data_IF_898537675938
#
_entry.id   IF_898537675938
#
_cell.length_a   1.000
_cell.length_b   1.000
_cell.length_c   1.000
_cell.angle_alpha   90.00
_cell.angle_beta   90.00
_cell.angle_gamma   90.00
#
_symmetry.space_group_name_H-M   'P 1'
#
loop_
_entity.id
_entity.type
_entity.pdbx_description
1 polymer ?
#
# COMPACT_ATOMS: atom_id res chain seq x y z
N UNK A 1 24.27 17.66 6.28
CA UNK A 1 22.93 17.69 6.27
C UNK A 1 22.16 17.38 7.30
N UNK A 2 21.12 18.06 7.63
CA UNK A 2 20.47 17.97 8.57
C UNK A 2 19.40 16.78 8.62
N UNK A 3 19.73 16.13 9.83
CA UNK A 3 18.94 15.09 10.15
C UNK A 3 17.41 15.04 9.89
N UNK A 4 16.62 14.15 9.16
CA UNK A 4 15.43 14.73 9.46
C UNK A 4 14.58 14.30 11.21
N UNK A 5 13.76 14.57 11.64
CA UNK A 5 13.76 14.54 12.91
C UNK A 5 12.74 13.27 13.44
N UNK A 6 12.78 12.68 13.96
CA UNK A 6 12.51 11.12 14.04
C UNK A 6 11.39 11.32 15.09
N UNK A 7 9.99 11.36 14.45
CA UNK A 7 8.91 11.07 15.36
C UNK A 7 9.12 10.52 16.79
N UNK A 8 8.82 11.25 18.42
CA UNK A 8 8.50 10.52 19.23
C UNK A 8 6.95 9.69 19.21
N UNK A 9 7.51 8.67 20.15
CA UNK A 9 6.00 7.81 19.88
C UNK A 9 4.97 8.52 20.94
N UNK A 10 4.91 9.25 21.47
CA UNK A 10 4.01 10.39 21.73
C UNK A 10 3.38 11.38 20.91
N UNK A 11 4.49 11.49 19.99
CA UNK A 11 3.89 12.81 18.90
C UNK A 11 3.30 11.59 17.71
N UNK A 12 3.41 10.25 17.37
CA UNK A 12 2.99 9.73 16.54
C UNK A 12 1.75 9.66 17.10
N UNK A 13 1.39 8.99 18.68
CA UNK A 13 -0.14 8.61 18.77
C UNK A 13 -1.10 9.80 18.34
N UNK A 14 -0.39 11.02 19.05
CA UNK A 14 -0.89 12.28 18.38
C UNK A 14 -1.26 12.46 17.12
N UNK A 15 -0.41 12.17 16.60
CA UNK A 15 -0.67 12.81 14.54
C UNK A 15 -1.96 11.64 14.03
N UNK A 16 -1.84 10.28 14.80
CA UNK A 16 -3.14 8.90 14.52
C UNK A 16 -4.36 9.63 15.23
N UNK A 17 -4.03 10.22 16.47
CA UNK A 17 -5.88 10.52 17.10
C UNK A 17 -6.31 11.75 16.18
N UNK A 18 -5.04 13.01 15.58
CA UNK A 18 -5.65 14.56 15.33
C UNK A 18 -5.81 13.81 13.86
N UNK A 19 -5.13 12.76 12.88
CA UNK A 19 -5.51 12.55 11.66
C UNK A 19 -6.85 11.80 11.59
N UNK A 20 -7.43 10.69 12.79
CA UNK A 20 -8.54 10.34 13.15
C UNK A 20 -9.81 11.12 13.05
N UNK A 21 -9.66 12.79 13.99
CA UNK A 21 -10.42 13.37 14.76
C UNK A 21 -10.46 14.62 13.14
N UNK A 22 -9.73 14.79 12.14
CA UNK A 22 -9.98 15.64 10.83
C UNK A 22 -10.13 15.27 9.74
N UNK A 23 -9.34 14.25 9.51
CA UNK A 23 -9.33 13.69 8.08
C UNK A 23 -11.06 13.46 7.40
N UNK A 24 -10.88 13.55 6.36
CA UNK A 24 -12.32 13.33 5.43
C UNK A 24 -12.42 11.45 4.95
N UNK A 25 -11.05 10.93 5.37
CA UNK A 25 -11.16 9.39 5.00
C UNK A 25 -10.19 9.00 6.14
N UNK A 26 -10.32 8.68 7.45
CA UNK A 26 -9.52 8.08 8.54
C UNK A 26 -8.85 7.21 8.05
N UNK A 27 -9.68 5.79 7.77
CA UNK A 27 -9.10 4.66 7.24
C UNK A 27 -7.96 4.78 6.65
N UNK A 28 -8.45 5.77 5.42
CA UNK A 28 -6.85 5.89 4.37
C UNK A 28 -5.86 6.60 4.79
N UNK A 29 -6.07 7.78 5.59
CA UNK A 29 -4.91 8.65 6.16
C UNK A 29 -4.01 8.10 7.18
N UNK A 30 -4.62 6.91 8.34
CA UNK A 30 -4.09 6.53 9.23
C UNK A 30 -2.98 5.02 8.42
N UNK A 31 -3.54 4.78 7.79
CA UNK A 31 -3.06 3.59 6.47
C UNK A 31 -2.09 4.28 6.02
N UNK A 32 -1.58 5.16 4.95
CA UNK A 32 -0.69 5.67 4.67
C UNK A 32 0.57 6.19 5.70
N UNK A 33 -0.20 6.51 7.02
CA UNK A 33 0.93 7.08 8.09
C UNK A 33 1.58 5.94 8.24
N UNK A 34 0.77 4.61 8.91
CA UNK A 34 1.47 3.21 9.35
C UNK A 34 2.12 3.16 8.45
N UNK A 35 1.77 2.88 6.97
CA UNK A 35 2.79 2.09 5.71
C UNK A 35 3.95 3.01 5.83
N UNK A 36 4.02 4.34 5.75
CA UNK A 36 5.48 5.21 6.09
C UNK A 36 6.39 5.00 7.44
N UNK A 37 5.45 4.69 8.01
CA UNK A 37 6.06 5.07 9.40
C UNK A 37 6.57 3.54 9.82
N UNK A 38 6.03 2.57 9.47
CA UNK A 38 6.42 1.00 9.97
C UNK A 38 7.02 -0.02 9.23
N UNK A 39 6.91 0.74 7.86
CA UNK A 39 7.67 -0.10 6.57
C UNK A 39 8.67 0.64 5.54
N UNK A 40 9.04 1.88 6.11
CA UNK A 40 9.16 3.11 5.22
C UNK A 40 9.05 3.10 4.48
N UNK A 41 8.17 2.82 3.79
CA UNK A 41 7.50 2.90 2.32
C UNK A 41 7.69 4.80 2.20
N UNK A 42 8.14 4.63 0.81
CA UNK A 42 7.92 6.44 0.42
C UNK A 42 6.26 6.36 0.18
N UNK A 43 6.25 7.82 -0.23
CA UNK A 43 4.45 7.93 -0.58
C UNK A 43 4.29 7.50 -2.18
N UNK A 44 5.18 7.54 -3.42
CA UNK A 44 5.38 7.30 -4.31
C UNK A 44 5.00 5.36 -4.42
N UNK A 45 5.66 4.82 -3.57
CA UNK A 45 5.36 3.17 -3.71
C UNK A 45 4.06 3.32 -2.64
N UNK A 46 3.93 3.69 -1.74
CA UNK A 46 2.48 3.65 -0.95
C UNK A 46 1.36 3.71 -2.33
N UNK A 47 1.40 5.18 -2.99
CA UNK A 47 0.53 4.70 -4.18
C UNK A 47 0.67 3.98 -5.14
N UNK A 48 1.73 3.20 -5.47
CA UNK A 48 1.76 2.41 -6.78
C UNK A 48 1.45 1.22 -6.91
N UNK A 49 1.63 0.60 -5.10
CA UNK A 49 1.58 -0.59 -4.89
C UNK A 49 0.47 -1.09 -4.74
N UNK A 50 0.10 -2.43 -5.04
CA UNK A 50 -0.83 -3.48 -5.74
C UNK A 50 -1.40 -4.13 -4.97
N UNK A 51 -2.63 -4.37 -4.60
CA UNK A 51 -3.56 -5.09 -3.92
C UNK A 51 -2.74 -6.81 -4.19
N UNK A 52 -2.27 -6.98 -4.95
CA UNK A 52 -2.06 -8.73 -5.65
C UNK A 52 -0.35 -8.66 -4.72
N UNK A 53 0.11 -7.67 -4.52
CA UNK A 53 1.20 -7.44 -3.70
C UNK A 53 1.10 -7.55 -2.28
N UNK A 54 0.18 -6.79 -2.22
CA UNK A 54 -0.08 -7.09 -0.51
C UNK A 54 -0.87 -8.24 0.36
N UNK A 55 -1.97 -8.89 -0.83
CA UNK A 55 -2.50 -10.07 -0.26
C UNK A 55 -1.97 -11.18 -0.81
N UNK A 56 -2.49 -12.51 -0.01
CA UNK A 56 -2.58 -13.61 -0.38
C UNK A 56 -4.17 -14.02 -1.76
N UNK A 57 -4.36 -15.00 -2.53
CA UNK A 57 -5.40 -15.30 -2.76
C UNK A 57 -6.58 -15.54 -2.14
N UNK A 58 -6.03 -15.74 -1.02
CA UNK A 58 -6.82 -15.87 0.11
C UNK A 58 -7.45 -14.81 1.13
N UNK A 59 -7.07 -13.82 0.99
CA UNK A 59 -7.38 -12.69 1.48
C UNK A 59 -5.88 -12.78 2.48
N UNK A 60 -5.73 -13.38 3.02
CA UNK A 60 -4.55 -13.06 4.00
C UNK A 60 -3.47 -11.95 3.93
N UNK A 61 -3.28 -11.16 4.54
CA UNK A 61 -1.87 -9.80 4.08
C UNK A 61 -0.60 -10.54 4.00
N UNK A 62 0.42 -10.29 3.47
CA UNK A 62 1.63 -10.94 3.25
C UNK A 62 2.38 -10.49 4.65
N UNK A 63 3.28 -11.79 4.78
CA UNK A 63 4.32 -11.26 6.12
C UNK A 63 5.36 -9.80 5.15
N UNK A 64 5.74 -10.70 3.99
CA UNK A 64 6.68 -10.17 2.93
C UNK A 64 6.24 -9.53 1.74
N UNK A 65 6.65 -8.70 1.63
CA UNK A 65 6.18 -7.72 0.46
C UNK A 65 7.25 -7.15 -0.18
N UNK A 66 7.61 -7.45 -1.79
CA UNK A 66 8.38 -7.07 -2.64
C UNK A 66 8.07 -6.01 -3.40
N UNK A 67 8.39 -4.98 -3.37
CA UNK A 67 8.58 -3.80 -3.93
C UNK A 67 9.02 -3.74 -4.96
N UNK A 68 8.23 -3.87 -6.47
CA UNK A 68 9.23 -3.86 -7.72
C UNK A 68 9.69 -2.85 -7.62
N UNK A 69 10.98 -2.67 -8.52
CA UNK A 69 11.56 -2.01 -9.14
C UNK A 69 11.59 -0.83 -9.44
N UNK A 70 10.43 -0.74 -10.23
CA UNK A 70 9.49 0.32 -11.33
C UNK A 70 9.01 1.33 -10.38
N UNK A 71 8.40 1.04 -9.14
CA UNK A 71 8.21 1.81 -8.04
C UNK A 71 8.94 2.25 -7.03
N UNK A 72 9.77 1.53 -7.01
CA UNK A 72 11.49 2.41 -6.03
C UNK A 72 12.32 3.06 -6.73
N UNK A 73 12.45 4.20 -5.65
CA UNK A 73 13.63 5.14 -6.09
C UNK A 73 14.71 4.48 -6.84
N UNK A 74 15.19 4.93 -7.78
CA UNK A 74 16.60 4.00 -8.24
C UNK A 74 16.63 2.15 -8.29
N UNK A 75 15.67 2.19 -8.93
CA UNK A 75 14.90 1.03 -10.03
C UNK A 75 15.69 -0.11 -9.13
N UNK A 76 15.66 -0.32 -7.58
CA UNK A 76 16.06 -1.65 -6.83
C UNK A 76 14.93 -2.06 -6.38
N UNK A 77 14.64 -3.34 -6.37
CA UNK A 77 13.44 -4.11 -5.95
C UNK A 77 14.22 -4.21 -4.38
N UNK A 78 13.38 -3.90 -3.54
CA UNK A 78 13.29 -4.33 -1.82
C UNK A 78 12.72 -4.89 -1.36
N UNK A 79 12.24 -5.85 -0.60
CA UNK A 79 11.17 -6.09 0.40
C UNK A 79 10.80 -5.34 1.65
N UNK A 80 9.72 -4.89 1.77
CA UNK A 80 8.74 -4.41 3.39
C UNK A 80 8.25 -5.62 4.13
N UNK A 81 8.39 -5.18 5.31
CA UNK A 81 7.47 -6.73 6.16
C UNK A 81 6.77 -5.79 6.99
N UNK A 82 5.48 -5.70 6.59
CA UNK A 82 4.12 -5.44 7.17
C UNK A 82 3.44 -6.25 8.17
N UNK A 83 4.48 -6.79 9.22
CA UNK A 83 4.38 -7.54 10.72
C UNK A 83 3.65 -6.44 11.97
N UNK A 84 3.54 -5.37 12.21
CA UNK A 84 3.55 -4.58 12.50
C UNK A 84 1.55 -4.39 12.97
N UNK A 85 0.90 -5.26 14.10
CA UNK A 85 -0.39 -5.82 14.36
C UNK A 85 -1.54 -4.27 14.37
N UNK A 86 -0.87 -3.12 14.50
CA UNK A 86 -1.56 -2.26 14.12
C UNK A 86 -1.73 -1.65 13.22
N UNK A 87 -0.63 -1.88 12.04
CA UNK A 87 -0.55 -1.80 10.71
C UNK A 87 -1.43 -2.82 10.20
N UNK A 88 -1.79 -4.04 10.29
CA UNK A 88 -2.28 -5.19 10.01
C UNK A 88 -4.04 -5.12 10.21
N UNK A 89 -4.48 -4.26 11.38
CA UNK A 89 -5.45 -3.85 11.49
C UNK A 89 -5.62 -2.67 10.73
N UNK A 90 -4.70 -1.51 10.20
CA UNK A 90 -5.75 -0.44 9.40
C UNK A 90 -5.59 -1.11 7.95
N UNK A 91 -4.85 -1.71 7.68
CA UNK A 91 -4.93 -2.60 5.97
C UNK A 91 -6.62 -2.77 6.17
N UNK A 92 -7.10 -4.19 7.44
CA UNK A 92 -7.69 -4.80 7.22
C UNK A 92 -9.10 -3.64 7.60
N UNK A 93 -9.28 -2.28 8.40
CA UNK A 93 -10.54 -1.52 8.54
C UNK A 93 -10.10 -0.88 6.77
N UNK A 94 -9.09 -0.61 6.47
CA UNK A 94 -9.57 0.12 4.85
C UNK A 94 -10.12 -0.82 3.61
N UNK A 95 -9.43 -1.95 4.10
CA UNK A 95 -9.88 -3.18 2.64
C UNK A 95 -11.28 -3.30 2.84
N UNK A 96 -11.67 -3.01 3.50
CA UNK A 96 -13.16 -3.65 4.33
C UNK A 96 -14.16 -2.35 4.36
N UNK A 97 -13.73 -0.64 3.93
CA UNK A 97 -14.31 -0.20 3.69
C UNK A 97 -14.08 0.05 2.13
N UNK A 98 -13.33 -0.62 1.71
CA UNK A 98 -13.55 -0.03 -0.38
C UNK A 98 -14.40 -1.38 -0.27
N UNK A 99 -14.48 -2.58 -0.11
CA UNK A 99 -15.81 -3.26 -0.19
C UNK A 99 -16.61 -2.89 -0.30
N UNK A 100 -17.16 -2.28 1.03
CA UNK A 100 -18.99 -1.70 1.44
C UNK A 100 -18.59 -0.32 0.44
N UNK A 101 -18.12 0.26 0.07
CA UNK A 101 -17.94 1.53 -1.27
C UNK A 101 -18.00 1.10 -2.59
N UNK A 102 -17.70 -0.32 -2.86
CA UNK A 102 -17.14 -1.07 -3.81
C UNK A 102 -16.77 -0.50 -4.97
N UNK A 103 -15.54 -0.13 -4.13
CA UNK A 103 -14.26 0.59 -5.05
C UNK A 103 -13.20 -0.53 -5.58
N UNK A 104 -12.78 -0.35 -6.73
CA UNK A 104 -12.13 -1.70 -7.62
C UNK A 104 -12.32 -3.16 -7.22
N UNK A 105 -13.51 -3.47 -6.96
CA UNK A 105 -14.06 -4.47 -6.98
C UNK A 105 -13.56 -5.71 -7.95
N UNK A 106 -13.74 -7.29 -7.64
CA UNK A 106 -13.06 -7.90 -8.81
C UNK A 106 -14.45 -9.01 -8.92
N UNK A 107 -15.04 -9.25 -9.97
CA UNK A 107 -15.86 -10.39 -10.22
C UNK A 107 -16.08 -11.67 -9.21
N UNK A 108 -14.87 -12.31 -8.49
CA UNK A 108 -14.95 -13.20 -7.85
C UNK A 108 -14.53 -12.55 -6.25
N UNK A 109 -15.55 -12.57 -5.46
CA UNK A 109 -15.97 -12.32 -3.80
C UNK A 109 -14.96 -13.18 -3.74
N UNK A 110 -14.45 -14.17 -3.54
CA UNK A 110 -13.31 -15.19 -2.49
C UNK A 110 -11.91 -15.28 -2.89
N UNK A 111 -11.78 -14.33 -3.61
CA UNK A 111 -10.27 -14.34 -4.38
C UNK A 111 -9.65 -13.04 -3.37
N UNK A 112 -8.83 -12.41 -2.89
CA UNK A 112 -7.92 -11.02 -2.63
C UNK A 112 -9.21 -10.14 -2.26
N UNK A 113 -10.20 -10.73 -1.04
CA UNK A 113 -11.27 -9.92 -0.27
C UNK A 113 -12.42 -9.69 -1.28
N UNK A 114 -12.55 -10.30 -2.73
CA UNK A 114 -13.46 -9.42 -3.69
C UNK A 114 -12.52 -7.82 -4.47
N UNK A 115 -11.43 -7.91 -4.39
CA UNK A 115 -10.57 -6.43 -4.67
C UNK A 115 -10.14 -7.06 -5.77
N UNK A 116 -9.82 -5.95 -6.69
CA UNK A 116 -9.02 -6.43 -8.39
C UNK A 116 -7.33 -6.44 -7.79
N UNK A 117 -6.81 -7.55 -8.18
CA UNK A 117 -5.31 -7.51 -7.45
C UNK A 117 -4.25 -6.44 -8.38
N UNK A 118 -4.89 -5.83 -9.74
CA UNK A 118 -4.32 -4.86 -10.20
C UNK A 118 -4.63 -3.81 -10.14
N UNK A 119 -5.58 -3.21 -9.33
CA UNK A 119 -5.67 -2.12 -7.88
C UNK A 119 -4.88 -1.50 -7.72
N UNK A 120 -4.54 -0.34 -6.90
CA UNK A 120 -3.54 0.24 -6.46
C UNK A 120 -4.13 -0.02 -4.72
N UNK A 121 -3.55 -0.70 -3.19
CA UNK A 121 -3.63 -0.46 -2.12
C UNK A 121 -4.67 0.61 -1.60
N UNK A 122 -3.65 1.99 -2.11
CA UNK A 122 -4.56 3.40 -1.70
C UNK A 122 -4.76 3.79 -2.55
N UNK A 123 -6.15 4.40 -2.85
CA UNK A 123 -7.21 4.91 -3.68
C UNK A 123 -7.59 6.63 -2.87
N UNK A 124 -7.74 7.73 -3.84
CA UNK A 124 -8.43 8.70 -3.80
C UNK A 124 -9.68 8.62 -2.79
N UNK A 125 -9.99 9.71 -2.72
CA UNK A 125 -11.35 10.00 -1.49
C UNK A 125 -12.51 9.39 -2.37
N UNK A 126 -12.33 9.67 -3.67
CA UNK A 126 -13.29 9.40 -4.73
C UNK A 126 -13.03 7.93 -4.98
N UNK A 127 -12.49 6.84 -5.09
CA UNK A 127 -12.14 5.50 -5.50
C UNK A 127 -10.96 5.46 -6.53
N UNK A 128 -10.39 6.86 -6.74
CA UNK A 128 -9.47 6.61 -8.45
C UNK A 128 -8.64 6.37 -7.64
N UNK A 129 -7.12 5.66 -8.66
CA UNK A 129 -5.75 5.73 -8.71
C UNK A 129 -5.25 7.33 -8.33
N UNK A 130 -4.32 7.23 -7.70
CA UNK A 130 -3.34 8.42 -7.42
C UNK A 130 -2.38 8.96 -8.86
N UNK A 131 -3.00 9.84 -9.52
CA UNK A 131 -1.78 10.10 -10.69
C UNK A 131 -0.55 10.43 -9.92
N UNK A 132 0.93 9.81 -10.11
CA UNK A 132 2.18 10.56 -9.73
C UNK A 132 2.66 10.83 -11.53
N UNK A 133 2.44 12.06 -11.52
CA UNK A 133 3.23 13.22 -12.98
C UNK A 133 4.39 12.73 -13.18
N UNK A 134 4.95 11.49 -13.68
CA UNK A 134 5.79 11.34 -14.09
C UNK A 134 5.45 10.29 -15.32
N UNK A 135 6.33 10.66 -16.34
CA UNK A 135 6.00 10.72 -17.71
C UNK A 135 6.28 8.64 -18.44
N UNK A 136 6.14 7.61 -17.10
CA UNK A 136 6.22 6.32 -16.75
C UNK A 136 4.96 5.76 -17.28
N UNK A 137 3.72 6.32 -17.67
CA UNK A 137 2.68 5.71 -18.17
C UNK A 137 3.16 4.59 -19.49
N UNK A 138 4.02 5.31 -20.25
CA UNK A 138 4.09 4.31 -21.02
C UNK A 138 4.81 3.00 -21.06
N UNK A 139 5.46 3.00 -19.64
CA UNK A 139 6.46 1.73 -19.55
C UNK A 139 4.89 0.58 -18.66
N UNK A 140 4.40 1.41 -17.88
CA UNK A 140 3.52 0.07 -17.30
C UNK A 140 2.68 -0.51 -18.40
N UNK A 141 2.05 0.13 -19.76
CA UNK A 141 1.40 -0.81 -20.31
C UNK A 141 2.41 -2.10 -21.07
N UNK A 142 3.84 -1.75 -21.52
CA UNK A 142 4.31 -2.81 -21.58
C UNK A 142 5.24 -4.37 -20.72
N UNK A 143 4.73 -3.55 -19.84
CA UNK A 143 4.92 -4.61 -18.49
C UNK A 143 4.09 -5.99 -18.09
N UNK A 144 2.74 -5.28 -18.55
CA UNK A 144 1.75 -6.55 -17.89
C UNK A 144 1.27 -7.74 -18.46
N UNK A 145 2.52 -7.82 -19.62
CA UNK A 145 2.10 -9.37 -20.25
C UNK A 145 3.00 -10.35 -19.72
N UNK A 146 3.83 -9.68 -18.59
CA UNK A 146 5.36 -10.73 -18.46
C UNK A 146 4.42 -11.18 -16.64
N UNK A 147 3.52 -12.33 -16.65
CA UNK A 147 3.55 -13.04 -15.52
C UNK A 147 4.26 -14.05 -14.68
N UNK A 148 5.49 -12.99 -14.08
CA UNK A 148 6.67 -13.19 -13.20
C UNK A 148 6.26 -14.19 -11.78
N UNK A 149 6.71 -15.48 -11.68
CA UNK A 149 6.29 -15.69 -10.33
C UNK A 149 6.94 -14.94 -8.92
N UNK A 150 6.22 -14.76 -8.00
CA UNK A 150 6.91 -13.73 -6.85
C UNK A 150 8.39 -14.65 -6.38
N UNK A 151 9.72 -13.73 -6.94
CA UNK A 151 10.72 -14.51 -6.60
C UNK A 151 11.08 -14.20 -5.07
N UNK A 152 11.20 -15.06 -3.62
CA UNK A 152 11.73 -14.91 -2.52
C UNK A 152 12.63 -13.79 -2.24
N UNK A 153 12.83 -12.96 -1.47
CA UNK A 153 14.10 -12.13 -1.01
C UNK A 153 14.65 -12.84 -0.36
N UNK A 154 16.43 -13.14 -1.24
CA UNK A 154 16.98 -13.79 -0.44
C UNK A 154 17.68 -12.47 0.33
N UNK A 155 17.82 -13.07 1.96
CA UNK A 155 18.88 -12.06 2.77
C UNK A 155 20.11 -12.62 2.55
N UNK A 156 20.02 -11.25 2.25
CA UNK A 156 22.32 -11.42 2.92
C UNK A 156 22.16 -11.20 4.29
#
# INVERSE_FOLDING_TARGET
>A
MPQAAVLKPGQYLHLLCVTKATSRDPERDILVLMLGIHTGMRVSEIAQVEIGDMLFPSGAIRSEVSLWASITKGLRQRCIYPTNRDLIAAIDDYLALRVSRRWRISDDPKRYRGLRTDSALVLTFKGYLYFMNTSTESIRLASKSITQPAIPCKRT
#
